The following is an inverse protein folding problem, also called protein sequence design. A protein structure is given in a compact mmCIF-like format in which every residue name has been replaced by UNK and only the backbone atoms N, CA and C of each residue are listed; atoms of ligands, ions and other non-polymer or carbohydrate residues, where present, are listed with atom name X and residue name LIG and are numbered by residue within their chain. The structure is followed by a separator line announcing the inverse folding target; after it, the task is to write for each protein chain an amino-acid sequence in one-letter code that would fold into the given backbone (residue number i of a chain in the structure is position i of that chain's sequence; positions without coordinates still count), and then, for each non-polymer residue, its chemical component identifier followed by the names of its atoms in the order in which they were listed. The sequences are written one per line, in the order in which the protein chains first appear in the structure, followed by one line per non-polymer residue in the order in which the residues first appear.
data_IF_751263729606
#
_entry.id   IF_751263729606
#
_cell.length_a   1.000
_cell.length_b   1.000
_cell.length_c   1.000
_cell.angle_alpha   90.00
_cell.angle_beta   90.00
_cell.angle_gamma   90.00
#
_symmetry.space_group_name_H-M   'P 1'
#
loop_
_entity.id
_entity.type
_entity.pdbx_description
1 polymer ?
#
# COMPACT_ATOMS: atom_id res chain seq x y z
N UNK A 1 -8.35 12.49 -10.69
CA UNK A 1 -8.50 11.42 -9.60
C UNK A 1 -9.94 11.59 -9.29
N UNK A 2 -10.86 12.73 -9.99
CA UNK A 2 -11.90 12.03 -9.71
C UNK A 2 -13.24 11.88 -10.60
N UNK A 3 -12.70 11.77 -11.77
CA UNK A 3 -13.03 11.24 -12.83
C UNK A 3 -12.51 9.18 -13.07
N UNK A 4 -10.97 9.31 -12.45
CA UNK A 4 -10.84 7.76 -12.48
C UNK A 4 -12.21 7.07 -11.04
N UNK A 5 -12.24 7.80 -10.50
CA UNK A 5 -13.08 7.44 -9.10
C UNK A 5 -14.01 6.99 -9.82
N UNK A 6 -15.10 7.73 -10.09
CA UNK A 6 -15.92 7.63 -10.55
C UNK A 6 -16.09 6.55 -11.81
N UNK A 7 -15.43 6.55 -12.55
CA UNK A 7 -15.32 5.27 -13.33
C UNK A 7 -15.02 3.86 -12.82
N UNK A 8 -14.40 3.84 -11.75
CA UNK A 8 -14.43 2.67 -11.00
C UNK A 8 -15.06 2.37 -10.39
N UNK A 9 -15.63 3.14 -9.75
CA UNK A 9 -17.04 3.73 -8.71
C UNK A 9 -18.53 2.61 -9.57
N UNK A 10 -18.29 2.87 -10.92
CA UNK A 10 -19.19 2.41 -11.67
C UNK A 10 -19.15 1.47 -11.92
N UNK A 11 -18.54 0.38 -11.83
CA UNK A 11 -18.19 -0.49 -12.05
C UNK A 11 -17.64 -1.01 -13.14
N UNK A 12 -16.67 0.07 -14.28
CA UNK A 12 -16.16 0.34 -15.43
C UNK A 12 -14.81 0.06 -14.91
N UNK A 13 -13.87 -0.58 -16.06
CA UNK A 13 -12.65 -0.69 -16.19
C UNK A 13 -12.19 0.57 -16.82
N UNK A 14 -11.81 1.14 -16.09
CA UNK A 14 -11.03 2.74 -17.03
C UNK A 14 -10.30 2.04 -17.47
N UNK A 15 -9.85 2.97 -18.90
CA UNK A 15 -8.93 2.05 -20.12
C UNK A 15 -7.44 3.24 -19.95
N UNK A 16 -6.79 2.59 -18.46
CA UNK A 16 -5.49 3.26 -17.88
C UNK A 16 -4.53 3.29 -19.46
N UNK A 17 -4.50 2.92 -20.16
CA UNK A 17 -3.43 3.26 -21.33
C UNK A 17 -3.95 4.38 -22.24
N UNK A 18 -4.82 4.78 -22.16
CA UNK A 18 -4.91 6.02 -23.31
C UNK A 18 -4.02 7.00 -22.69
N UNK A 19 -3.94 8.04 -23.84
CA UNK A 19 -2.84 9.23 -23.81
C UNK A 19 -3.04 10.15 -22.64
N UNK A 20 -5.04 10.00 -22.48
CA UNK A 20 -4.70 11.12 -21.19
C UNK A 20 -4.17 10.80 -19.88
N UNK A 21 -3.62 9.39 -19.73
CA UNK A 21 -2.82 9.01 -18.36
C UNK A 21 -1.80 8.82 -18.48
N UNK A 22 -1.48 8.38 -19.40
CA UNK A 22 -0.25 8.74 -20.04
C UNK A 22 0.85 9.85 -19.51
N UNK A 23 0.13 11.11 -19.68
CA UNK A 23 0.85 12.60 -19.27
C UNK A 23 0.33 12.56 -17.54
N UNK A 24 -0.88 11.88 -16.80
CA UNK A 24 -0.71 12.01 -15.37
C UNK A 24 -0.94 10.72 -14.78
N UNK A 25 0.10 10.27 -15.14
CA UNK A 25 0.41 8.79 -14.65
C UNK A 25 -0.03 8.88 -12.66
N UNK A 26 0.20 10.14 -12.13
CA UNK A 26 0.40 10.06 -10.86
C UNK A 26 -1.18 10.47 -9.87
N UNK A 27 -2.68 10.63 -10.98
CA UNK A 27 -3.35 10.20 -10.55
C UNK A 27 -3.77 9.08 -11.05
N UNK A 28 -3.34 8.31 -11.40
CA UNK A 28 -3.59 6.61 -10.90
C UNK A 28 -3.18 6.57 -9.74
N UNK A 29 -1.78 6.57 -9.30
CA UNK A 29 -1.39 6.10 -7.87
C UNK A 29 -1.94 6.66 -6.89
N UNK A 30 -2.53 8.00 -7.47
CA UNK A 30 -3.54 8.92 -6.08
C UNK A 30 -4.33 8.07 -6.03
N UNK A 31 -5.37 7.70 -6.82
CA UNK A 31 -6.93 7.19 -6.55
C UNK A 31 -6.05 5.28 -6.32
N UNK A 32 -4.71 4.83 -5.86
CA UNK A 32 -4.64 3.58 -5.81
C UNK A 32 -4.47 3.94 -4.05
N UNK A 33 -3.96 5.19 -3.71
CA UNK A 33 -3.22 5.54 -2.14
C UNK A 33 -4.84 5.88 -1.94
N UNK A 34 -5.61 6.41 -2.21
CA UNK A 34 -7.33 7.04 -1.63
C UNK A 34 -8.09 5.50 -1.79
N UNK A 35 -7.86 4.78 -2.18
CA UNK A 35 -8.95 3.31 -2.36
C UNK A 35 -8.60 2.70 -0.88
N UNK A 36 -6.90 2.74 -1.03
CA UNK A 36 -6.82 2.18 0.62
C UNK A 36 -7.23 2.68 2.03
N UNK A 37 -6.99 4.08 1.65
CA UNK A 37 -7.18 5.18 2.90
C UNK A 37 -8.41 5.13 3.32
N UNK A 38 -9.99 4.97 2.29
CA UNK A 38 -11.08 4.95 2.33
C UNK A 38 -11.74 3.81 2.77
N UNK A 39 -10.85 2.79 2.77
CA UNK A 39 -11.76 1.45 3.46
C UNK A 39 -11.86 1.56 4.91
N UNK A 40 -12.98 0.66 4.92
CA UNK A 40 -13.78 0.81 6.40
C UNK A 40 -13.11 0.12 7.20
N UNK A 41 -11.97 -0.43 7.66
CA UNK A 41 -11.19 -1.57 7.97
C UNK A 41 -9.99 -0.92 7.53
N UNK A 42 -8.70 -0.79 7.52
CA UNK A 42 -7.28 -0.07 7.43
C UNK A 42 -6.67 -1.45 6.83
N UNK A 43 -6.07 -1.99 5.33
CA UNK A 43 -5.55 -2.81 5.33
C UNK A 43 -4.47 -3.38 6.54
N UNK A 44 -3.96 -2.92 7.07
CA UNK A 44 -3.58 -3.56 8.07
C UNK A 44 -4.01 -4.01 9.57
N UNK A 45 -5.67 -3.32 9.24
CA UNK A 45 -6.37 -3.70 10.11
C UNK A 45 -6.34 -2.94 11.39
N UNK A 46 -7.22 -2.31 12.61
CA UNK A 46 -7.54 -1.81 13.68
C UNK A 46 -6.87 -2.97 14.82
N UNK A 47 -7.42 -4.20 14.12
CA UNK A 47 -7.51 -5.39 15.22
C UNK A 47 -5.84 -5.34 15.73
N UNK A 48 -4.68 -4.93 14.65
CA UNK A 48 -3.47 -5.85 14.47
C UNK A 48 -2.43 -4.49 15.36
N UNK A 49 -3.34 -3.33 14.88
CA UNK A 49 -2.12 -2.21 14.97
C UNK A 49 -1.11 -2.16 16.25
N UNK A 50 -1.92 -2.51 17.55
CA UNK A 50 -1.33 -2.58 18.36
C UNK A 50 -0.04 -3.54 18.57
N UNK A 51 0.10 -4.98 17.71
CA UNK A 51 0.46 -5.94 17.76
C UNK A 51 2.18 -5.26 16.61
N UNK A 52 1.61 -4.81 15.48
CA UNK A 52 2.24 -4.18 15.06
C UNK A 52 3.25 -3.28 15.73
N UNK A 53 3.06 -2.28 16.48
CA UNK A 53 3.85 -1.43 17.21
C UNK A 53 4.78 -1.98 18.36
N UNK A 54 3.93 -2.92 18.96
CA UNK A 54 4.88 -3.78 19.63
C UNK A 54 6.29 -4.63 18.80
N UNK A 55 5.91 -5.22 17.67
CA UNK A 55 6.56 -5.63 17.57
C UNK A 55 7.59 -4.89 16.77
N UNK A 56 7.50 -3.16 16.27
CA UNK A 56 8.27 -2.23 15.64
C UNK A 56 9.19 -2.05 17.05
N UNK A 57 8.52 -2.03 18.10
CA UNK A 57 9.29 -1.75 19.30
C UNK A 57 10.12 -2.40 19.61
N UNK A 58 10.36 -3.81 19.36
CA UNK A 58 11.61 -5.30 19.53
C UNK A 58 13.41 -4.12 19.13
N UNK A 59 13.71 -4.32 20.00
CA UNK A 59 15.18 -3.83 19.84
C UNK A 59 16.24 -4.30 18.65
N UNK A 60 16.21 -5.91 18.29
CA UNK A 60 17.17 -6.30 17.49
C UNK A 60 16.02 -6.56 16.21
N UNK A 61 17.03 -6.22 15.14
CA UNK A 61 16.27 -6.42 13.48
C UNK A 61 16.13 -7.10 13.29
N UNK A 62 16.63 -8.64 13.40
CA UNK A 62 16.13 -10.07 13.03
C UNK A 62 14.98 -10.00 14.14
N UNK A 63 15.01 -9.82 15.29
CA UNK A 63 13.73 -10.70 15.93
C UNK A 63 12.79 -9.63 15.55
N UNK A 64 12.72 -8.58 15.36
CA UNK A 64 11.45 -7.39 14.63
C UNK A 64 11.16 -8.40 13.59
N UNK A 65 11.93 -8.66 12.94
CA UNK A 65 11.18 -8.94 11.00
C UNK A 65 10.40 -10.14 11.13
N UNK A 66 10.63 -11.29 12.49
CA UNK A 66 10.33 -12.54 12.79
C UNK A 66 8.68 -12.05 13.67
N UNK A 67 8.72 -10.81 14.39
CA UNK A 67 7.50 -10.91 15.11
C UNK A 67 6.56 -9.70 14.29
N UNK A 68 7.64 -9.15 13.19
CA UNK A 68 6.00 -8.20 12.33
C UNK A 68 5.80 -9.19 11.30
N UNK A 69 6.52 -10.59 10.66
CA UNK A 69 5.96 -11.59 10.12
C UNK A 69 4.63 -12.46 10.41
N UNK A 70 5.08 -12.76 12.02
CA UNK A 70 3.97 -13.46 12.73
C UNK A 70 2.89 -12.39 12.69
N UNK A 71 2.90 -11.19 12.92
CA UNK A 71 1.73 -10.02 12.63
C UNK A 71 1.15 -10.15 11.66
N UNK A 72 1.66 -9.98 10.32
CA UNK A 72 0.89 -9.65 8.94
C UNK A 72 0.29 -11.58 8.51
N UNK A 73 0.87 -12.44 9.49
CA UNK A 73 0.17 -14.26 9.23
C UNK A 73 -0.73 -14.14 9.69
N UNK A 74 -1.58 -13.25 10.92
CA UNK A 74 -2.96 -13.36 11.48
C UNK A 74 -3.80 -12.56 10.46
N UNK A 75 -3.43 -11.91 9.57
CA UNK A 75 -4.15 -10.74 8.55
C UNK A 75 -5.00 -11.59 8.37
N UNK A 76 -6.66 -11.24 8.19
CA UNK A 76 -7.59 -12.08 7.00
C UNK A 76 -6.97 -12.30 6.04
N UNK A 77 -7.69 -13.27 5.58
CA UNK A 77 -6.87 -13.72 3.86
C UNK A 77 -7.28 -12.84 2.77
N UNK A 78 -8.27 -11.85 3.00
CA UNK A 78 -8.53 -10.65 1.98
C UNK A 78 -7.20 -10.49 2.10
N UNK A 79 -7.01 -9.09 3.13
CA UNK A 79 -5.96 -8.34 3.66
C UNK A 79 -4.45 -8.58 3.53
N UNK A 80 -4.29 -10.08 4.03
CA UNK A 80 -2.84 -10.71 3.57
C UNK A 80 -2.49 -10.66 2.24
N UNK A 81 -3.84 -10.83 0.80
CA UNK A 81 -3.06 -11.35 -0.33
C UNK A 81 -3.16 -9.99 -0.96
N UNK A 82 -3.60 -9.02 -0.70
CA UNK A 82 -3.64 -7.97 -1.10
C UNK A 82 -2.64 -6.67 -0.41
N UNK A 83 -1.96 -7.27 0.73
CA UNK A 83 -0.72 -6.29 1.22
C UNK A 83 0.53 -6.87 0.49
N UNK A 84 0.51 -8.69 0.41
CA UNK A 84 1.46 -9.21 -0.62
C UNK A 84 1.71 -8.43 -2.05
N UNK A 85 0.57 -8.55 -2.53
CA UNK A 85 0.68 -8.08 -4.20
C UNK A 85 1.03 -6.50 -4.13
N UNK A 86 0.80 -5.97 -3.04
CA UNK A 86 1.34 -4.49 -2.94
C UNK A 86 2.22 -4.11 -2.84
N UNK A 87 2.96 -4.77 -1.10
CA UNK A 87 4.30 -5.20 -1.17
C UNK A 87 5.20 -5.17 -2.75
N UNK A 88 4.67 -6.35 -3.21
CA UNK A 88 5.62 -7.17 -4.36
C UNK A 88 5.80 -6.21 -5.51
N UNK A 89 4.73 -5.07 -5.60
CA UNK A 89 5.01 -3.84 -6.72
C UNK A 89 5.71 -2.89 -5.81
N UNK A 90 5.48 -1.92 -4.88
CA UNK A 90 6.47 -1.18 -4.02
C UNK A 90 7.94 -1.93 -4.14
N UNK A 91 8.48 -3.11 -4.16
CA UNK A 91 9.73 -3.71 -4.03
C UNK A 91 9.80 -3.23 -5.36
N UNK A 92 8.97 -3.93 -5.96
CA UNK A 92 9.38 -3.19 -8.13
C UNK A 92 9.77 -1.85 -8.31
N UNK A 93 8.55 -1.16 -7.98
CA UNK A 93 8.94 0.57 -7.70
C UNK A 93 10.80 0.63 -7.44
N UNK A 94 10.59 0.26 -5.97
CA UNK A 94 11.94 0.52 -5.36
C UNK A 94 13.01 0.49 -5.68
N UNK A 95 13.50 -0.57 -6.82
CA UNK A 95 14.42 -0.97 -7.75
C UNK A 95 14.67 -0.19 -8.85
N UNK A 96 13.58 0.70 -9.34
CA UNK A 96 13.55 1.76 -10.28
C UNK A 96 14.00 3.51 -9.51
N UNK A 97 14.46 3.18 -7.98
CA UNK A 97 15.00 4.63 -7.83
C UNK A 97 15.94 5.60 -8.26
N UNK A 98 16.79 4.94 -9.01
CA UNK A 98 17.02 5.40 -9.48
C UNK A 98 16.22 6.59 -10.38
N UNK A 99 15.52 6.50 -10.82
CA UNK A 99 14.65 7.25 -11.68
C UNK A 99 13.80 8.38 -11.11
N UNK A 100 13.07 7.79 -10.38
CA UNK A 100 11.87 7.73 -9.92
C UNK A 100 12.41 8.77 -8.06
N UNK A 101 13.51 8.51 -8.02
CA UNK A 101 13.59 8.84 -6.57
C UNK A 101 13.23 8.37 -5.32
N UNK A 102 12.29 7.21 -5.59
CA UNK A 102 11.00 6.42 -4.80
C UNK A 102 12.23 5.24 -4.15
N UNK A 103 12.74 5.71 -2.71
CA UNK A 103 13.76 4.15 -2.26
C UNK A 103 12.69 3.78 -1.50
N UNK A 104 12.90 2.74 -1.01
CA UNK A 104 12.02 1.69 0.34
C UNK A 104 11.61 2.79 1.61
N UNK A 105 12.42 3.46 2.43
CA UNK A 105 12.15 4.60 3.13
C UNK A 105 10.86 5.38 2.76
N UNK A 106 11.08 6.58 1.45
CA UNK A 106 10.12 7.02 0.60
C UNK A 106 8.96 6.77 0.40
N UNK A 107 9.07 5.37 -0.15
CA UNK A 107 7.48 4.68 -0.55
C UNK A 107 6.76 4.34 0.90
N UNK A 108 7.62 3.83 1.68
CA UNK A 108 6.97 3.55 3.32
C UNK A 108 6.41 5.08 4.17
N UNK A 109 6.90 6.33 4.00
CA UNK A 109 6.52 7.23 4.20
C UNK A 109 4.99 7.63 4.03
N UNK A 110 5.21 7.47 2.05
CA UNK A 110 4.01 7.76 1.39
C UNK A 110 2.77 6.80 1.88
N UNK A 111 2.82 5.57 2.03
CA UNK A 111 2.00 4.26 1.88
C UNK A 111 1.38 4.28 3.17
N UNK A 112 2.48 4.16 4.45
CA UNK A 112 2.17 3.93 5.96
C UNK A 112 0.81 4.93 6.55
N UNK A 113 0.27 5.89 6.13
CA UNK A 113 -0.70 6.73 6.48
C UNK A 113 -1.89 5.95 5.92
N UNK A 114 -2.23 5.59 4.51
CA UNK A 114 -3.26 5.09 3.86
C UNK A 114 -3.24 3.39 4.28
N UNK A 115 -2.21 2.73 5.36
CA UNK A 115 -2.21 1.41 5.53
C UNK A 115 -2.65 0.88 6.53
N UNK A 116 -1.95 1.99 7.40
CA UNK A 116 -2.50 1.68 9.44
C UNK A 116 -3.18 2.72 9.86
N UNK A 117 -3.40 3.74 9.49
CA UNK A 117 -4.73 4.55 10.37
C UNK A 117 -4.88 4.25 11.61
#
# INVERSE_FOLDING_TARGET
IQRLRHEFDSERIPELSGPAFLQDIHSVSSLCKLYFRELPNPLLTYQLYGKFSEAMSVPGEEERLVRVHDVIQQLPPPHYRTLEYLLRHLARMARHSANTSMHARNLAIVWAPNLLR
#
